data_IF_663147493264
#
_entry.id   IF_663147493264
#
_cell.length_a   1.000
_cell.length_b   1.000
_cell.length_c   1.000
_cell.angle_alpha   90.00
_cell.angle_beta   90.00
_cell.angle_gamma   90.00
#
_symmetry.space_group_name_H-M   'P 1'
#
loop_
_entity.id
_entity.type
_entity.pdbx_description
1 polymer ?
#
# COMPACT_ATOMS: atom_id res chain seq x y z
N UNK A 1 58.93 -10.30 31.26
CA UNK A 1 57.89 -10.67 30.64
C UNK A 1 56.67 -10.17 31.10
N UNK A 2 56.81 -8.88 31.89
CA UNK A 2 56.37 -7.43 31.99
C UNK A 2 55.35 -6.87 30.90
N UNK A 3 56.69 -6.49 30.04
CA UNK A 3 56.16 -5.73 28.63
C UNK A 3 55.35 -6.23 27.31
N UNK A 4 55.49 -8.00 27.74
CA UNK A 4 54.49 -8.46 26.71
C UNK A 4 53.18 -8.82 27.28
N UNK A 5 52.76 -8.99 28.78
CA UNK A 5 51.53 -9.00 29.78
C UNK A 5 50.94 -7.25 29.40
N UNK A 6 51.71 -6.29 29.54
CA UNK A 6 51.30 -4.78 29.46
C UNK A 6 50.57 -4.65 27.46
N UNK A 7 51.59 -5.38 26.60
CA UNK A 7 50.90 -5.17 25.25
C UNK A 7 49.63 -5.98 25.33
N UNK A 8 49.13 -7.18 25.47
CA UNK A 8 48.07 -8.01 25.67
C UNK A 8 47.14 -7.14 26.44
N UNK A 9 47.36 -6.54 27.32
CA UNK A 9 46.25 -5.75 28.40
C UNK A 9 45.86 -4.87 27.80
N UNK A 10 47.12 -3.62 27.00
CA UNK A 10 46.04 -2.36 26.01
C UNK A 10 45.70 -3.12 24.75
N UNK A 11 45.98 -4.35 24.47
CA UNK A 11 45.46 -5.07 22.81
C UNK A 11 44.17 -5.37 22.97
N UNK A 12 43.52 -5.75 24.36
CA UNK A 12 41.96 -6.44 24.68
C UNK A 12 41.47 -5.40 25.30
N UNK A 13 41.97 -3.94 25.85
CA UNK A 13 41.43 -2.66 26.05
C UNK A 13 40.66 -2.32 24.77
N UNK A 14 41.68 -2.16 24.15
CA UNK A 14 41.29 -1.65 22.56
C UNK A 14 40.34 -2.49 21.83
N UNK A 15 40.31 -3.38 21.64
CA UNK A 15 39.27 -4.38 21.30
C UNK A 15 37.95 -4.46 21.80
N UNK A 16 38.25 -4.28 23.09
CA UNK A 16 36.47 -3.47 24.23
C UNK A 16 36.23 -2.59 23.58
N UNK A 17 36.88 -1.77 23.21
CA UNK A 17 36.59 -0.63 22.96
C UNK A 17 36.01 -0.35 21.54
N UNK A 18 36.70 -0.76 20.95
CA UNK A 18 36.50 -0.62 18.89
C UNK A 18 34.95 -1.74 18.66
N UNK A 19 35.11 -2.87 19.50
CA UNK A 19 33.80 -3.98 19.30
C UNK A 19 32.65 -3.24 19.46
N UNK A 20 31.86 -2.57 19.66
CA UNK A 20 30.80 -2.15 19.95
C UNK A 20 30.74 -0.91 18.73
N UNK A 21 31.54 -0.56 18.58
CA UNK A 21 31.77 0.26 17.39
C UNK A 21 31.28 -0.21 16.19
N UNK A 22 32.06 -1.64 15.99
CA UNK A 22 32.12 -2.20 14.75
C UNK A 22 30.54 -2.50 14.77
N UNK A 23 29.79 -2.63 16.05
CA UNK A 23 28.76 -4.07 16.51
C UNK A 23 27.95 -2.49 15.81
N UNK A 24 27.61 -1.65 15.87
CA UNK A 24 27.18 -0.15 15.32
C UNK A 24 26.84 -0.48 14.12
N UNK A 25 28.06 -0.17 13.47
CA UNK A 25 28.42 -0.05 11.78
C UNK A 25 27.65 -1.17 11.05
N UNK A 26 28.08 -2.32 11.92
CA UNK A 26 27.75 -3.76 11.42
C UNK A 26 25.85 -3.66 11.43
N UNK A 27 25.03 -2.85 12.45
CA UNK A 27 24.09 -3.02 12.59
C UNK A 27 23.38 -2.27 11.54
N UNK A 28 24.18 -0.67 11.39
CA UNK A 28 23.24 0.11 10.61
C UNK A 28 23.94 -0.52 9.03
N UNK A 29 24.70 -1.26 8.38
CA UNK A 29 25.04 -1.97 7.20
C UNK A 29 23.58 -3.51 7.34
N UNK A 30 23.76 -3.89 7.65
CA UNK A 30 23.02 -4.79 7.79
C UNK A 30 21.37 -4.47 7.36
N UNK A 31 21.05 -3.30 8.00
CA UNK A 31 19.67 -2.65 7.86
C UNK A 31 19.75 -2.15 6.04
N UNK A 32 20.68 -1.85 5.52
CA UNK A 32 20.92 -1.57 4.10
C UNK A 32 20.87 -2.96 3.47
N UNK A 33 21.33 -3.94 3.97
CA UNK A 33 21.06 -5.25 3.30
C UNK A 33 20.07 -5.79 3.45
N UNK A 34 19.11 -5.82 4.53
CA UNK A 34 17.76 -6.51 4.56
C UNK A 34 17.26 -5.73 3.70
N UNK A 35 17.08 -4.82 3.55
CA UNK A 35 16.56 -3.76 2.29
C UNK A 35 16.57 -4.22 0.69
N UNK A 36 17.66 -4.61 0.78
CA UNK A 36 17.92 -5.25 -1.01
C UNK A 36 17.28 -6.74 -0.76
N UNK A 37 17.42 -7.55 0.46
CA UNK A 37 16.22 -8.81 0.35
C UNK A 37 14.82 -8.06 0.07
N UNK A 38 14.25 -7.38 0.85
CA UNK A 38 12.79 -6.85 0.90
C UNK A 38 12.50 -6.51 -0.71
N UNK A 39 13.36 -5.41 -1.30
CA UNK A 39 13.37 -5.32 -2.72
C UNK A 39 13.09 -5.87 -3.52
N UNK A 40 13.71 -7.44 -3.19
CA UNK A 40 14.08 -8.49 -4.41
C UNK A 40 12.65 -9.21 -4.46
N UNK A 41 11.88 -9.33 -3.07
CA UNK A 41 10.97 -9.47 -2.62
C UNK A 41 9.88 -8.93 -3.22
N UNK A 42 9.27 -8.24 -2.76
CA UNK A 42 8.24 -7.29 -3.15
C UNK A 42 8.08 -6.70 -5.21
N UNK A 43 9.46 -6.91 -5.48
CA UNK A 43 9.05 -7.00 -7.25
C UNK A 43 8.79 -8.21 -7.92
N UNK A 44 8.48 -9.54 -7.37
CA UNK A 44 8.02 -10.54 -7.53
C UNK A 44 6.34 -10.38 -7.27
N UNK A 45 6.22 -10.21 -6.01
CA UNK A 45 4.94 -9.74 -5.21
C UNK A 45 4.11 -8.71 -6.48
N UNK A 46 4.43 -7.81 -7.01
CA UNK A 46 4.06 -6.53 -7.79
C UNK A 46 3.48 -7.36 -9.12
N UNK A 47 4.31 -7.91 -9.61
CA UNK A 47 3.46 -8.93 -10.80
C UNK A 47 3.29 -10.18 -10.72
N UNK A 48 2.62 -10.85 -9.50
CA UNK A 48 1.45 -11.74 -9.30
C UNK A 48 0.14 -10.93 -9.06
N UNK A 49 0.12 -9.41 -8.51
CA UNK A 49 -1.09 -8.66 -8.21
C UNK A 49 -1.67 -8.10 -9.63
N UNK A 50 -0.31 -7.55 -10.74
CA UNK A 50 -1.00 -7.12 -11.50
C UNK A 50 -1.77 -8.32 -12.79
N UNK A 51 -1.03 -9.46 -12.75
CA UNK A 51 -1.47 -10.81 -13.68
C UNK A 51 -3.09 -11.17 -12.70
N UNK A 52 -3.03 -10.66 -11.49
CA UNK A 52 -4.73 -10.88 -11.41
C UNK A 52 -5.32 -9.72 -11.63
N UNK A 53 -5.30 -8.53 -11.23
CA UNK A 53 -6.07 -7.50 -11.92
C UNK A 53 -6.21 -7.13 -13.08
N UNK A 54 -5.43 -8.04 -14.14
CA UNK A 54 -5.78 -8.32 -15.52
C UNK A 54 -6.57 -9.68 -16.03
N UNK A 55 -6.43 -9.89 -15.35
CA UNK A 55 -6.99 -11.52 -15.49
C UNK A 55 -9.00 -11.31 -15.03
N UNK A 56 -8.73 -10.39 -14.21
CA UNK A 56 -9.98 -9.68 -13.51
C UNK A 56 -10.38 -8.96 -14.56
N UNK A 57 -9.89 -7.73 -15.17
CA UNK A 57 -10.57 -6.79 -16.64
C UNK A 57 -10.48 -7.71 -17.79
N UNK A 58 -9.57 -8.94 -18.05
CA UNK A 58 -10.66 -9.75 -18.77
C UNK A 58 -11.34 -10.44 -19.33
N UNK A 59 -11.83 -11.02 -17.91
CA UNK A 59 -13.59 -11.55 -17.25
C UNK A 59 -14.39 -10.61 -17.23
N UNK A 60 -14.29 -9.45 -17.08
CA UNK A 60 -15.08 -8.14 -17.48
C UNK A 60 -15.91 -8.22 -18.80
N UNK A 61 -14.42 -7.81 -19.56
CA UNK A 61 -14.84 -7.55 -21.08
C UNK A 61 -15.32 -8.88 -21.74
N UNK A 62 -14.91 -9.90 -21.14
CA UNK A 62 -15.76 -11.20 -22.21
C UNK A 62 -16.87 -11.90 -21.23
N UNK A 63 -17.70 -10.97 -20.32
CA UNK A 63 -19.04 -10.91 -19.77
C UNK A 63 -19.79 -9.70 -20.61
N UNK A 64 -19.26 -8.49 -20.85
CA UNK A 64 -19.94 -7.85 -21.73
C UNK A 64 -19.75 -8.06 -22.98
N UNK A 65 -18.93 -8.67 -23.87
CA UNK A 65 -19.34 -9.23 -25.23
C UNK A 65 -20.09 -10.33 -25.55
N UNK A 66 -20.48 -11.09 -24.18
CA UNK A 66 -21.00 -12.15 -24.10
C UNK A 66 -23.05 -11.67 -23.69
N UNK A 67 -22.56 -10.40 -23.30
CA UNK A 67 -24.09 -9.81 -23.20
C UNK A 67 -24.64 -8.83 -24.30
N UNK A 68 -23.77 -8.39 -25.00
CA UNK A 68 -23.67 -7.90 -26.64
C UNK A 68 -24.14 -9.31 -27.55
N UNK A 69 -23.49 -10.14 -27.35
CA UNK A 69 -24.57 -11.14 -27.87
C UNK A 69 -25.56 -12.01 -28.14
N UNK A 70 -26.22 -12.02 -26.16
CA UNK A 70 -27.45 -11.66 -26.08
C UNK A 70 -28.60 -11.27 -26.60
N UNK A 71 -27.92 -9.60 -26.71
CA UNK A 71 -29.04 -8.54 -27.33
C UNK A 71 -29.75 -8.14 -28.51
N UNK A 72 -28.93 -9.19 -29.02
CA UNK A 72 -29.40 -9.20 -30.39
C UNK A 72 -30.45 -10.35 -31.43
N UNK A 73 -30.95 -11.09 -30.77
CA UNK A 73 -32.07 -12.44 -30.95
C UNK A 73 -32.91 -12.31 -30.25
N UNK A 74 -33.30 -11.30 -29.48
CA UNK A 74 -34.95 -11.44 -28.94
C UNK A 74 -36.14 -10.47 -29.11
N UNK A 75 -36.04 -9.54 -30.85
CA UNK A 75 -36.92 -9.40 -31.48
C UNK A 75 -37.64 -10.27 -32.26
N UNK A 76 -39.00 -10.87 -31.46
CA UNK A 76 -39.37 -12.11 -32.24
C UNK A 76 -40.68 -12.25 -31.00
N UNK A 77 -41.88 -11.37 -30.99
CA UNK A 77 -43.31 -12.39 -30.93
C UNK A 77 -43.70 -12.97 -29.35
N UNK A 78 -43.70 -11.83 -28.00
CA UNK A 78 -44.28 -12.55 -26.87
C UNK A 78 -45.19 -11.29 -26.37
N UNK A 79 -45.96 -10.71 -27.51
CA UNK A 79 -47.46 -9.85 -27.20
C UNK A 79 -47.94 -10.99 -28.18
N UNK A 80 -48.97 -10.68 -26.54
CA UNK A 80 -50.80 -11.74 -27.15
C UNK A 80 -50.33 -12.99 -26.23
N UNK A 81 -50.08 -13.29 -24.84
CA UNK A 81 -51.23 -14.11 -24.07
C UNK A 81 -52.04 -14.36 -23.00
N UNK A 82 -53.20 -14.70 -22.15
CA UNK A 82 -53.76 -14.39 -21.46
C UNK A 82 -53.25 -14.63 -19.94
N UNK A 83 -51.66 -14.71 -19.84
CA UNK A 83 -51.26 -15.12 -18.51
C UNK A 83 -50.92 -14.02 -17.79
N UNK A 84 -51.67 -13.12 -17.52
CA UNK A 84 -51.53 -11.60 -16.16
C UNK A 84 -52.24 -12.38 -14.59
N UNK A 85 -52.46 -13.34 -14.91
CA UNK A 85 -52.85 -13.73 -12.81
C UNK A 85 -52.74 -14.93 -12.91
N UNK A 86 -51.21 -15.18 -13.00
CA UNK A 86 -50.69 -16.48 -12.42
C UNK A 86 -49.02 -16.11 -11.55
N UNK A 87 -49.05 -14.46 -11.77
CA UNK A 87 -47.59 -14.05 -11.19
C UNK A 87 -47.59 -13.90 -9.70
N UNK A 88 -48.49 -14.43 -8.89
CA UNK A 88 -48.19 -13.92 -7.53
C UNK A 88 -47.43 -15.34 -6.53
N UNK A 89 -46.97 -16.18 -7.76
CA UNK A 89 -46.87 -17.82 -6.87
C UNK A 89 -45.33 -18.41 -7.59
N UNK A 90 -44.47 -17.65 -7.68
CA UNK A 90 -43.25 -18.38 -8.15
C UNK A 90 -42.61 -17.49 -6.97
N UNK A 91 -41.88 -18.44 -5.80
CA UNK A 91 -40.43 -18.57 -5.51
C UNK A 91 -39.39 -18.30 -6.47
N UNK A 92 -40.06 -18.58 -7.84
CA UNK A 92 -38.84 -18.84 -8.81
C UNK A 92 -38.22 -17.38 -9.14
N UNK A 93 -39.16 -16.38 -9.01
CA UNK A 93 -38.71 -14.87 -9.45
C UNK A 93 -37.54 -14.42 -8.55
N UNK A 94 -37.11 -15.31 -7.59
CA UNK A 94 -36.24 -14.37 -6.49
C UNK A 94 -34.87 -15.70 -6.81
N UNK A 95 -34.94 -16.43 -7.78
CA UNK A 95 -33.79 -17.22 -7.87
C UNK A 95 -32.90 -16.22 -9.28
N UNK A 96 -34.07 -15.23 -9.85
CA UNK A 96 -33.11 -14.28 -10.97
C UNK A 96 -32.87 -13.43 -10.71
N UNK A 97 -33.45 -12.86 -9.76
CA UNK A 97 -32.09 -11.59 -8.79
C UNK A 97 -30.88 -12.26 -8.37
N UNK A 98 -31.13 -13.11 -7.63
CA UNK A 98 -30.18 -13.63 -6.80
C UNK A 98 -28.66 -13.62 -7.27
N UNK A 99 -28.92 -14.33 -8.72
CA UNK A 99 -27.67 -14.60 -10.04
C UNK A 99 -27.01 -13.36 -10.88
N UNK A 100 -27.47 -12.23 -10.53
CA UNK A 100 -27.04 -11.00 -11.21
C UNK A 100 -26.08 -9.91 -10.07
N UNK A 101 -26.41 -10.12 -9.01
CA UNK A 101 -25.80 -9.16 -7.97
C UNK A 101 -24.75 -10.12 -7.48
N UNK A 102 -23.11 -9.60 -8.32
CA UNK A 102 -21.87 -9.70 -7.56
C UNK A 102 -21.57 -9.41 -6.17
N UNK A 103 -21.13 -10.22 -5.24
CA UNK A 103 -21.23 -9.20 -4.15
C UNK A 103 -20.64 -8.01 -4.05
N UNK A 104 -20.79 -7.15 -3.60
CA UNK A 104 -20.31 -5.62 -3.55
C UNK A 104 -18.90 -5.88 -3.19
N UNK A 105 -18.22 -5.13 -3.87
CA UNK A 105 -16.97 -5.68 -4.08
C UNK A 105 -16.37 -5.02 -2.21
N UNK A 106 -16.15 -5.73 -1.62
CA UNK A 106 -15.12 -5.60 -0.60
C UNK A 106 -13.86 -4.83 -0.23
N UNK A 107 -13.88 -3.29 0.33
CA UNK A 107 -12.99 -2.92 0.27
C UNK A 107 -11.77 -4.10 0.56
N UNK A 108 -10.89 -3.77 -0.12
CA UNK A 108 -9.21 -4.39 -0.33
C UNK A 108 -8.07 -4.10 0.63
N UNK A 109 -8.72 -3.22 1.81
CA UNK A 109 -7.84 -2.42 2.99
C UNK A 109 -8.38 -1.65 3.68
N UNK A 110 -7.45 -0.94 4.93
CA UNK A 110 -7.54 -0.02 5.73
C UNK A 110 -8.79 1.08 5.07
N UNK A 111 -10.03 1.16 5.75
CA UNK A 111 -10.98 2.64 5.10
C UNK A 111 -9.46 3.88 4.98
N UNK A 112 -9.99 4.58 4.28
CA UNK A 112 -9.49 5.76 3.37
C UNK A 112 -8.93 6.75 4.62
N UNK A 113 -10.01 7.11 5.03
CA UNK A 113 -10.20 7.82 6.62
C UNK A 113 -9.55 7.55 7.36
N UNK A 114 -9.03 6.34 8.02
CA UNK A 114 -8.28 5.43 8.89
C UNK A 114 -7.11 5.92 8.16
N UNK A 115 -6.96 6.25 7.10
CA UNK A 115 -5.47 6.20 6.23
C UNK A 115 -5.10 7.32 6.27
N UNK A 116 -6.04 8.70 6.22
CA UNK A 116 -5.77 10.22 6.43
C UNK A 116 -5.28 10.29 7.93
N UNK A 117 -5.87 9.58 8.87
CA UNK A 117 -5.38 9.92 10.11
C UNK A 117 -4.00 9.35 10.54
N UNK A 118 -3.61 8.47 10.16
CA UNK A 118 -2.44 7.82 10.65
C UNK A 118 -1.42 8.21 9.51
N UNK A 119 -1.72 8.98 8.66
CA UNK A 119 -1.09 9.98 8.00
C UNK A 119 -0.73 11.05 8.09
N UNK A 120 -1.94 11.75 8.77
CA UNK A 120 -1.38 13.28 9.52
C UNK A 120 -0.82 12.64 10.93
N UNK A 121 -1.15 11.71 11.90
CA UNK A 121 -0.39 11.44 12.91
C UNK A 121 0.91 10.84 12.29
N UNK A 122 1.31 10.10 11.80
CA UNK A 122 2.65 9.67 11.80
C UNK A 122 3.45 11.32 11.17
N UNK A 123 3.18 12.13 10.19
CA UNK A 123 3.27 13.64 9.72
C UNK A 123 4.14 14.10 10.80
N UNK A 124 3.03 14.23 11.66
CA UNK A 124 3.17 15.35 12.71
C UNK A 124 4.64 14.38 13.53
N UNK A 125 4.61 12.84 13.84
CA UNK A 125 5.90 12.22 14.40
C UNK A 125 7.01 13.26 13.59
N UNK A 126 7.00 12.43 12.18
CA UNK A 126 7.92 13.26 11.47
C UNK A 126 8.50 14.31 11.59
N UNK A 127 7.76 15.48 11.53
CA UNK A 127 8.41 16.57 11.69
C UNK A 127 8.28 17.14 13.43
N UNK A 128 8.22 16.27 14.35
CA UNK A 128 8.56 16.91 15.52
C UNK A 128 10.10 16.27 15.98
N UNK A 129 11.00 17.19 16.74
CA UNK A 129 12.74 17.48 15.80
C UNK A 129 12.96 17.08 17.68
N UNK A 130 12.04 16.84 18.57
CA UNK A 130 12.90 16.79 19.28
C UNK A 130 13.43 15.54 20.11
N UNK A 131 14.36 15.06 20.84
CA UNK A 131 15.15 14.02 21.53
C UNK A 131 14.58 12.90 21.32
N UNK A 132 14.20 11.97 20.32
CA UNK A 132 14.38 10.31 19.31
C UNK A 132 15.24 9.84 18.92
N UNK A 133 15.76 8.78 19.61
CA UNK A 133 16.82 7.78 18.98
C UNK A 133 16.96 7.83 17.37
N UNK A 134 17.56 7.07 16.62
CA UNK A 134 17.77 7.15 14.90
C UNK A 134 16.80 6.47 14.75
N UNK A 135 16.96 5.23 15.58
CA UNK A 135 16.08 3.45 15.23
C UNK A 135 14.32 3.91 15.48
N UNK A 136 13.80 5.18 16.53
CA UNK A 136 12.72 5.38 16.49
C UNK A 136 12.32 6.60 14.93
N UNK A 137 13.31 7.24 14.28
CA UNK A 137 12.88 8.06 13.61
C UNK A 137 12.71 7.08 12.22
N UNK A 138 13.89 6.45 12.49
CA UNK A 138 13.97 5.81 10.93
C UNK A 138 12.35 4.74 10.81
N UNK A 139 12.29 4.12 12.30
CA UNK A 139 10.74 3.31 11.99
C UNK A 139 9.58 4.77 11.83
N UNK A 140 9.66 5.53 12.32
CA UNK A 140 8.22 6.44 11.83
C UNK A 140 8.28 6.60 10.48
N UNK A 141 9.99 7.12 9.76
CA UNK A 141 9.74 7.15 8.13
C UNK A 141 9.15 6.27 7.42
N UNK A 142 9.74 4.63 8.00
CA UNK A 142 9.05 3.49 7.55
C UNK A 142 7.46 3.32 7.15
N UNK A 143 7.10 3.37 8.88
CA UNK A 143 5.65 3.45 8.69
C UNK A 143 4.95 4.23 8.02
N UNK A 144 5.47 5.90 7.62
CA UNK A 144 5.03 7.01 6.99
C UNK A 144 4.98 6.77 5.60
N UNK A 145 6.16 5.81 4.57
CA UNK A 145 6.09 5.53 3.52
C UNK A 145 5.23 4.25 3.54
N UNK A 146 4.77 3.54 3.90
CA UNK A 146 3.85 2.48 3.92
C UNK A 146 2.87 3.19 4.05
N UNK A 147 2.24 3.58 4.70
CA UNK A 147 0.69 4.84 4.70
C UNK A 147 0.64 5.42 3.48
N UNK A 148 2.11 5.92 2.86
CA UNK A 148 2.00 6.27 1.40
C UNK A 148 1.21 5.35 0.01
N UNK A 149 2.32 4.84 0.38
CA UNK A 149 2.28 3.40 -0.37
C UNK A 149 0.72 2.54 -0.71
N UNK A 150 -0.35 2.60 0.96
CA UNK A 150 -0.92 1.84 0.71
C UNK A 150 -2.51 3.03 0.28
N UNK A 151 -2.25 3.63 -0.15
CA UNK A 151 -2.93 5.23 0.11
C UNK A 151 -3.07 5.31 -1.78
N UNK A 152 -1.63 5.10 -2.21
CA UNK A 152 -1.73 5.50 -3.79
C UNK A 152 -2.29 4.11 -4.24
N UNK A 153 -2.05 3.01 -3.79
CA UNK A 153 -2.86 1.77 -4.26
C UNK A 153 -4.55 1.85 -3.89
N UNK A 154 -5.32 2.66 -3.43
CA UNK A 154 -6.43 2.77 -3.19
C UNK A 154 -6.92 3.64 -3.97
N UNK A 155 -6.47 5.03 -4.32
CA UNK A 155 -6.34 5.84 -5.23
C UNK A 155 -6.17 5.52 -7.13
N UNK A 156 -5.00 4.47 -7.22
CA UNK A 156 -4.34 4.43 -8.43
C UNK A 156 -3.37 5.07 -8.67
N UNK A 157 -2.73 5.96 -7.79
CA UNK A 157 -1.74 7.09 -7.92
C UNK A 157 -0.10 5.99 -7.83
N UNK A 158 0.32 6.72 -8.80
CA UNK A 158 1.51 5.43 -9.31
C UNK A 158 2.61 6.53 -8.31
N UNK A 159 3.32 5.53 -7.82
CA UNK A 159 4.85 5.67 -6.87
C UNK A 159 6.00 4.70 -6.57
N UNK A 160 7.14 5.69 -6.29
CA UNK A 160 8.24 4.78 -6.76
C UNK A 160 9.14 4.59 -5.57
N UNK A 161 8.41 5.13 -4.26
CA UNK A 161 8.97 5.22 -3.00
C UNK A 161 10.09 3.68 -2.78
N UNK A 162 9.56 2.94 -3.48
CA UNK A 162 10.75 1.75 -2.86
C UNK A 162 11.61 1.66 -4.43
N UNK A 163 12.07 2.24 -5.05
CA UNK A 163 12.83 2.34 -6.53
C UNK A 163 14.05 3.79 -5.93
N UNK A 164 13.65 5.01 -5.31
CA UNK A 164 14.48 5.08 -4.78
C UNK A 164 14.96 5.44 -3.41
N UNK A 165 15.97 6.06 -2.96
CA UNK A 165 16.98 6.45 -1.88
C UNK A 165 17.10 7.69 -1.69
N UNK A 166 17.95 8.00 -0.37
CA UNK A 166 18.21 9.27 0.23
C UNK A 166 17.62 10.50 -0.42
N UNK A 167 18.27 11.42 -1.06
CA UNK A 167 17.45 12.89 -1.25
C UNK A 167 16.39 12.36 -2.02
N UNK A 168 16.39 11.32 -3.36
CA UNK A 168 15.29 11.08 -4.62
C UNK A 168 14.43 10.34 -3.64
N UNK A 169 14.42 9.89 -2.39
CA UNK A 169 12.73 9.43 -1.64
C UNK A 169 12.41 10.49 -1.18
N UNK A 170 13.06 11.51 -0.95
CA UNK A 170 12.33 12.81 0.20
C UNK A 170 11.39 13.56 -1.62
N UNK A 171 11.95 13.48 -2.50
CA UNK A 171 11.32 14.16 -3.46
C UNK A 171 10.24 13.33 -4.05
N UNK A 172 10.13 12.22 -4.25
CA UNK A 172 9.33 11.15 -4.16
C UNK A 172 8.50 11.42 -3.29
N UNK A 173 8.85 11.48 -2.36
CA UNK A 173 7.53 11.23 -0.89
C UNK A 173 7.45 12.92 -1.21
N UNK A 174 7.49 14.30 -1.31
CA UNK A 174 7.02 14.91 -1.58
C UNK A 174 6.36 15.39 -3.20
N UNK A 175 6.29 13.87 -4.01
CA UNK A 175 5.62 14.10 -5.00
C UNK A 175 4.11 13.50 -4.64
N UNK A 176 4.51 12.64 -4.23
CA UNK A 176 3.45 11.51 -3.83
C UNK A 176 2.50 12.06 -2.71
N UNK A 177 2.92 12.69 -2.01
CA UNK A 177 2.07 13.93 -0.81
C UNK A 177 1.09 14.96 -1.72
N UNK A 178 1.64 15.48 -2.62
CA UNK A 178 0.78 16.75 -3.71
C UNK A 178 0.20 15.71 -4.47
N UNK A 179 0.32 14.58 -4.83
CA UNK A 179 -0.93 14.24 -5.48
C UNK A 179 -1.77 13.54 -4.72
N UNK A 180 -1.74 12.89 -3.53
CA UNK A 180 -2.37 12.60 -2.59
C UNK A 180 -3.40 14.00 -2.23
N UNK A 181 -2.74 14.68 -2.20
CA UNK A 181 -3.35 16.19 -2.04
C UNK A 181 -4.65 16.65 -2.72
N UNK A 182 -3.84 16.48 -4.22
CA UNK A 182 -4.80 16.65 -5.33
C UNK A 182 -6.13 15.82 -5.55
N UNK A 183 -5.99 14.69 -4.95
CA UNK A 183 -6.92 13.21 -4.80
C UNK A 183 -8.08 13.57 -3.48
N UNK A 184 -7.80 14.63 -2.89
CA UNK A 184 -8.44 15.27 -1.55
C UNK A 184 -7.96 14.31 -0.05
N UNK A 185 -6.77 14.03 -0.09
CA UNK A 185 -6.42 13.65 1.12
C UNK A 185 -5.58 14.57 1.84
N UNK A 186 -6.07 14.70 2.49
CA UNK A 186 -4.92 16.23 3.63
C UNK A 186 -3.95 15.42 4.37
N UNK A 187 -3.13 15.41 3.87
CA UNK A 187 -2.03 14.83 4.82
C UNK A 187 -0.91 15.89 5.75
N UNK A 188 -1.53 17.44 6.02
CA UNK A 188 -1.29 17.86 6.63
C UNK A 188 -2.09 18.65 7.33
N UNK A 189 -1.99 19.33 8.68
CA UNK A 189 -2.98 19.73 9.37
C UNK A 189 -3.17 21.07 8.79
N UNK A 190 -3.79 21.31 7.98
CA UNK A 190 -3.67 22.81 7.53
C UNK A 190 -5.08 23.38 8.15
N UNK A 191 -4.10 24.00 9.25
CA UNK A 191 -4.84 25.49 10.04
C UNK A 191 -4.26 26.13 9.40
N UNK A 192 -4.43 26.37 8.49
CA UNK A 192 -4.35 27.77 7.45
C UNK A 192 -5.49 28.97 7.58
N UNK A 193 -5.80 28.70 8.94
CA UNK A 193 -7.01 30.13 8.83
C UNK A 193 -6.24 31.05 8.26
N UNK A 194 -7.01 31.59 7.43
CA UNK A 194 -7.40 32.98 6.35
C UNK A 194 -6.89 33.67 7.42
N UNK A 195 -5.70 35.05 7.75
CA UNK A 195 -5.77 36.25 7.83
C UNK A 195 -5.52 37.33 6.98
#
# INVERSE_FOLDING_TARGET
>A
MGVLHGLLVVGAIGLIAVAPCLVCLLLISADEGIEWVGRAIRRVGRKIVRRRQAMVAGSVTGAEAAKSASAGTAEGGWRDGPLRRWWHMSWVGRALYTVAAAPPPVPSGPPIEQLAGDLRRLNRLRMGVATRSPVWFNAVQRAYDEALRVACGQLGIDQYLDEVSGVDLEVERLRVEGALQRAGLALRDTKTGLR
#
